data_IF_946911528014
#
_entry.id   IF_946911528014
#
_cell.length_a   1.000
_cell.length_b   1.000
_cell.length_c   1.000
_cell.angle_alpha   90.00
_cell.angle_beta   90.00
_cell.angle_gamma   90.00
#
_symmetry.space_group_name_H-M   'P 1'
#
loop_
_entity.id
_entity.type
_entity.pdbx_description
1 polymer ?
#
# COMPACT_ATOMS: atom_id res chain seq x y z
N UNK A 1 3.10 -8.70 -10.65
CA UNK A 1 2.76 -7.38 -9.33
C UNK A 1 3.53 -7.95 -8.76
N UNK A 2 3.89 -6.70 -7.53
CA UNK A 2 4.74 -7.15 -6.38
C UNK A 2 3.26 -6.73 -5.66
N UNK A 3 3.97 -7.28 -4.27
CA UNK A 3 3.48 -7.01 -2.66
C UNK A 3 4.03 -6.08 -1.35
N UNK A 4 3.48 -5.32 -1.33
CA UNK A 4 4.23 -4.23 -0.36
C UNK A 4 3.03 -4.54 0.92
N UNK A 5 4.29 -3.57 2.42
CA UNK A 5 3.71 -3.30 3.35
C UNK A 5 3.50 -1.82 3.05
N UNK A 6 2.54 -1.20 3.48
CA UNK A 6 1.97 -0.07 3.67
C UNK A 6 2.13 0.53 5.57
N UNK A 7 3.45 1.37 5.72
CA UNK A 7 3.66 2.17 7.24
C UNK A 7 1.92 2.36 8.34
N UNK A 8 1.06 2.24 7.34
CA UNK A 8 -0.40 2.24 7.96
C UNK A 8 -0.95 1.04 8.75
N UNK A 9 -0.02 -0.18 8.48
CA UNK A 9 -0.53 -1.55 8.85
C UNK A 9 0.20 -1.13 10.77
N UNK A 10 1.45 -0.35 10.86
CA UNK A 10 2.17 -0.56 12.13
C UNK A 10 2.17 1.26 12.17
N UNK A 11 1.40 1.96 12.48
CA UNK A 11 2.08 3.68 11.97
C UNK A 11 2.94 4.18 13.19
N UNK A 12 3.01 3.22 14.66
CA UNK A 12 4.04 3.62 15.54
C UNK A 12 5.09 2.92 15.18
N UNK A 13 5.73 1.88 14.50
CA UNK A 13 6.51 1.48 14.15
C UNK A 13 7.88 1.96 13.02
N UNK A 14 9.18 1.94 13.61
CA UNK A 14 10.68 2.31 13.20
C UNK A 14 10.59 2.06 11.75
N UNK A 15 10.91 2.55 11.16
CA UNK A 15 11.70 2.20 9.32
C UNK A 15 12.32 0.65 9.49
N UNK A 16 12.87 0.42 10.57
CA UNK A 16 13.81 -0.43 10.92
C UNK A 16 12.39 -1.98 11.19
N UNK A 17 11.86 -1.33 12.01
CA UNK A 17 10.95 -3.05 12.10
C UNK A 17 10.00 -2.81 11.27
N UNK A 18 9.52 -1.99 10.15
CA UNK A 18 9.04 -1.80 8.58
C UNK A 18 9.61 -2.73 8.05
N UNK A 19 10.96 -2.43 7.66
CA UNK A 19 11.85 -3.36 6.75
C UNK A 19 12.05 -5.06 7.55
N UNK A 20 11.83 -5.27 8.79
CA UNK A 20 11.90 -6.61 9.07
C UNK A 20 11.16 -6.99 9.44
N UNK A 21 9.90 -6.71 9.08
CA UNK A 21 8.44 -6.64 8.80
C UNK A 21 7.88 -7.55 7.21
N UNK A 22 8.71 -6.67 6.62
CA UNK A 22 8.79 -7.25 5.11
C UNK A 22 9.35 -8.22 4.54
N UNK A 23 10.45 -8.33 5.23
CA UNK A 23 11.67 -9.56 5.46
C UNK A 23 10.83 -10.80 5.72
N UNK A 24 10.12 -10.73 6.95
CA UNK A 24 10.06 -11.52 7.70
C UNK A 24 8.69 -12.52 7.13
N UNK A 25 8.00 -11.26 6.31
CA UNK A 25 6.54 -11.30 5.20
C UNK A 25 6.93 -11.85 4.27
N UNK A 26 7.92 -11.76 3.57
CA UNK A 26 8.44 -11.96 2.34
C UNK A 26 8.06 -10.84 1.21
N UNK A 27 7.75 -9.50 1.43
CA UNK A 27 7.01 -8.50 0.95
C UNK A 27 8.58 -7.90 -0.02
N UNK A 28 7.66 -7.00 -1.12
CA UNK A 28 8.78 -6.69 -1.84
C UNK A 28 9.27 -5.12 -1.71
N UNK A 29 8.77 -4.36 -0.45
CA UNK A 29 9.15 -3.03 0.04
C UNK A 29 7.89 -2.48 0.77
N UNK A 30 7.85 -1.20 0.86
CA UNK A 30 7.62 -0.43 1.45
C UNK A 30 6.73 0.44 0.77
N UNK A 31 5.06 0.86 1.28
CA UNK A 31 4.33 1.98 1.25
C UNK A 31 4.97 3.21 2.37
N UNK A 32 4.99 4.06 2.18
CA UNK A 32 5.52 5.02 3.26
C UNK A 32 4.37 6.39 3.30
N UNK A 33 2.92 6.05 4.13
CA UNK A 33 2.18 7.34 5.01
C UNK A 33 2.75 8.33 5.56
N UNK A 34 3.30 9.37 4.91
CA UNK A 34 3.64 10.71 5.66
C UNK A 34 2.56 11.26 6.32
N UNK A 35 3.05 11.90 7.46
CA UNK A 35 2.49 12.40 8.42
C UNK A 35 3.26 12.77 9.98
N UNK A 36 2.96 13.59 10.58
CA UNK A 36 3.08 13.78 11.82
C UNK A 36 3.13 12.46 13.43
N UNK A 37 1.86 11.95 12.83
CA UNK A 37 1.73 11.08 13.69
C UNK A 37 2.54 9.49 13.42
N UNK A 38 3.51 9.50 12.63
CA UNK A 38 4.02 8.33 11.96
C UNK A 38 5.51 8.12 12.73
N UNK A 39 5.57 6.77 13.67
CA UNK A 39 6.37 6.31 14.12
C UNK A 39 8.12 6.51 13.56
N UNK A 40 7.83 5.97 12.28
CA UNK A 40 9.10 5.98 11.78
C UNK A 40 9.65 7.35 11.20
N UNK A 41 9.44 8.31 11.55
CA UNK A 41 9.87 9.88 11.53
C UNK A 41 10.03 9.61 10.16
N UNK A 42 10.03 9.99 8.93
CA UNK A 42 10.81 9.61 8.11
C UNK A 42 11.21 11.33 7.50
N UNK A 43 10.18 12.14 7.63
CA UNK A 43 10.31 13.50 7.26
C UNK A 43 11.09 14.22 8.12
N UNK A 44 11.07 14.21 9.42
CA UNK A 44 11.68 14.01 10.63
C UNK A 44 14.01 13.72 9.98
N UNK A 45 13.68 12.73 9.49
CA UNK A 45 14.98 12.07 8.96
C UNK A 45 15.48 12.41 7.60
N UNK A 46 14.46 13.84 7.12
CA UNK A 46 14.92 14.46 5.92
C UNK A 46 14.70 15.77 6.05
N UNK A 47 14.91 16.66 7.39
CA UNK A 47 14.99 17.48 7.66
C UNK A 47 16.45 18.43 7.47
N UNK A 48 16.58 19.13 6.48
CA UNK A 48 17.94 19.41 6.22
C UNK A 48 18.85 20.14 7.03
N UNK A 49 18.46 20.61 8.61
CA UNK A 49 19.44 21.27 9.67
C UNK A 49 19.82 20.41 10.35
N UNK A 50 19.78 19.35 9.86
CA UNK A 50 20.33 17.90 11.07
C UNK A 50 20.81 16.88 10.38
N UNK A 51 20.44 16.44 8.85
CA UNK A 51 21.11 15.50 8.58
C UNK A 51 22.79 15.69 8.22
N UNK A 52 23.63 15.20 8.67
CA UNK A 52 24.86 15.02 8.26
C UNK A 52 24.89 13.79 7.06
N UNK A 53 25.03 14.31 6.13
CA UNK A 53 25.27 13.27 4.48
C UNK A 53 24.70 12.07 4.67
N UNK A 54 25.03 11.50 6.06
CA UNK A 54 24.58 10.06 6.02
C UNK A 54 22.97 9.51 5.61
N UNK A 55 22.87 9.93 4.18
CA UNK A 55 21.36 8.71 3.52
C UNK A 55 20.88 8.01 4.40
N UNK A 56 19.80 8.30 4.96
CA UNK A 56 19.72 6.61 5.69
C UNK A 56 18.63 6.39 4.86
N UNK A 57 18.90 4.93 4.24
CA UNK A 57 18.45 4.14 3.08
C UNK A 57 17.74 3.26 3.99
N UNK A 58 16.31 2.51 3.67
CA UNK A 58 15.52 1.88 4.14
C UNK A 58 16.26 0.76 3.72
N UNK A 59 16.14 -0.40 5.00
CA UNK A 59 16.60 -1.96 4.61
C UNK A 59 15.39 -2.17 3.84
N UNK A 60 14.79 -2.41 2.79
CA UNK A 60 13.96 -2.67 1.71
C UNK A 60 13.37 -1.36 0.82
N UNK A 61 13.19 -1.54 -0.27
CA UNK A 61 12.84 -0.62 -1.21
C UNK A 61 11.39 0.07 -0.80
N UNK A 62 11.94 1.55 -0.24
CA UNK A 62 10.45 2.23 -0.66
C UNK A 62 9.73 2.59 -2.36
N UNK A 63 8.57 2.31 -2.04
CA UNK A 63 8.04 2.31 -3.67
C UNK A 63 7.00 3.29 -4.04
N UNK A 64 6.36 3.71 -2.96
CA UNK A 64 5.61 4.85 -3.07
C UNK A 64 5.56 5.61 -1.46
N UNK A 65 5.68 6.96 -1.46
CA UNK A 65 5.58 8.15 -0.28
C UNK A 65 3.83 8.70 -0.50
N UNK A 66 3.32 8.36 0.23
CA UNK A 66 2.03 8.70 0.26
C UNK A 66 1.75 10.43 1.21
N UNK A 67 1.19 11.53 0.42
CA UNK A 67 0.83 12.61 0.69
C UNK A 67 -0.29 12.55 1.67
N UNK A 68 -0.36 12.56 2.48
CA UNK A 68 -1.21 13.35 4.04
C UNK A 68 -2.30 14.48 2.78
N UNK A 69 -3.56 14.43 2.57
CA UNK A 69 -4.57 15.74 2.06
C UNK A 69 -4.03 16.11 0.62
N UNK A 70 -4.26 17.16 0.58
CA UNK A 70 -3.64 17.86 -0.20
C UNK A 70 -2.51 18.87 -0.32
N UNK A 71 -1.37 18.57 -0.92
CA UNK A 71 -0.08 19.15 -0.56
C UNK A 71 -0.36 20.35 -1.20
N UNK A 72 1.13 21.51 -0.40
CA UNK A 72 1.36 22.50 -0.79
C UNK A 72 2.47 22.32 -1.78
N UNK A 73 2.41 23.30 -2.72
CA UNK A 73 3.80 23.40 -3.77
C UNK A 73 4.82 23.11 -3.59
N UNK A 74 5.18 23.86 -2.03
CA UNK A 74 6.24 23.28 -1.46
C UNK A 74 6.82 22.09 -0.70
N UNK A 75 5.54 21.34 -0.52
CA UNK A 75 5.68 20.13 0.36
C UNK A 75 5.80 18.65 -0.74
N UNK A 76 5.28 18.98 -2.36
CA UNK A 76 5.00 18.47 -3.37
C UNK A 76 6.55 18.87 -4.14
N UNK A 77 7.21 19.55 -4.25
CA UNK A 77 8.92 19.96 -4.55
C UNK A 77 9.96 18.86 -3.82
N UNK A 78 9.76 19.32 -2.23
CA UNK A 78 10.56 18.50 -1.28
C UNK A 78 10.06 16.91 -1.71
N UNK A 79 8.59 16.31 -1.27
CA UNK A 79 8.57 15.37 -1.75
C UNK A 79 9.06 14.40 -3.31
N UNK A 80 8.63 14.96 -3.76
CA UNK A 80 8.95 15.12 -5.57
C UNK A 80 10.99 14.57 -5.54
N UNK A 81 11.60 15.47 -4.79
CA UNK A 81 12.65 15.36 -4.79
C UNK A 81 13.31 13.98 -4.09
N UNK A 82 12.82 13.93 -2.94
CA UNK A 82 12.78 12.65 -2.11
C UNK A 82 12.27 11.09 -3.15
N UNK A 83 11.16 11.31 -3.51
CA UNK A 83 10.68 10.33 -4.26
C UNK A 83 11.90 9.90 -5.75
N UNK A 84 11.95 10.74 -5.97
CA UNK A 84 12.94 10.72 -7.40
C UNK A 84 14.16 9.93 -6.77
N UNK A 85 15.05 10.36 -5.38
CA UNK A 85 15.96 9.87 -4.87
C UNK A 85 16.12 8.64 -4.68
N UNK A 86 15.19 8.19 -4.07
CA UNK A 86 14.85 6.67 -3.64
C UNK A 86 14.17 5.83 -4.94
N UNK A 87 13.79 6.08 -5.79
CA UNK A 87 13.15 5.75 -7.52
C UNK A 87 11.54 5.46 -6.64
N UNK A 88 10.64 6.35 -5.96
CA UNK A 88 9.95 5.86 -5.81
C UNK A 88 8.65 6.81 -6.57
N UNK A 89 8.09 6.26 -5.95
CA UNK A 89 6.27 7.38 -6.87
C UNK A 89 5.66 7.97 -5.61
N UNK A 90 4.53 9.05 -5.82
CA UNK A 90 4.00 9.67 -4.79
C UNK A 90 2.58 9.30 -5.09
N UNK A 91 2.02 8.69 -4.13
CA UNK A 91 0.46 8.97 -4.18
C UNK A 91 0.06 9.94 -3.84
N UNK A 92 -0.98 10.90 -4.25
CA UNK A 92 -1.46 11.96 -4.28
C UNK A 92 -2.86 11.26 -3.22
N UNK A 93 -3.72 12.17 -2.53
CA UNK A 93 -5.47 11.98 -2.32
C UNK A 93 -6.19 13.25 -2.71
N UNK A 94 -5.60 13.78 -3.64
CA UNK A 94 -6.13 15.29 -4.40
C UNK A 94 -5.38 15.68 -5.51
N UNK A 95 -5.97 16.04 -6.89
CA UNK A 95 -5.40 16.27 -7.75
C UNK A 95 -4.66 17.68 -7.74
N UNK A 96 -3.43 17.43 -8.53
CA UNK A 96 -2.96 18.96 -8.19
C UNK A 96 -2.76 20.03 -9.42
N UNK A 97 -2.48 20.62 -9.76
CA UNK A 97 -2.61 20.92 -11.47
C UNK A 97 -1.27 20.92 -12.21
N UNK A 98 0.18 21.04 -11.51
CA UNK A 98 1.21 20.79 -11.83
C UNK A 98 1.99 19.79 -10.95
N UNK A 99 2.96 18.79 -11.64
CA UNK A 99 3.75 18.43 -10.90
C UNK A 99 5.56 18.43 -11.62
N UNK A 100 6.30 18.24 -10.13
CA UNK A 100 7.46 18.17 -10.54
C UNK A 100 8.16 17.47 -11.22
N UNK A 101 8.76 17.60 -12.75
CA UNK A 101 8.88 16.61 -13.24
C UNK A 101 10.46 16.03 -12.40
N UNK A 102 11.08 14.63 -12.74
CA UNK A 102 10.66 13.79 -13.53
C UNK A 102 9.51 12.45 -12.59
N UNK A 103 9.30 13.13 -12.01
CA UNK A 103 8.50 12.07 -10.75
C UNK A 103 7.36 11.35 -10.85
N UNK A 104 7.41 10.63 -10.81
CA UNK A 104 5.55 9.10 -11.23
C UNK A 104 5.00 9.34 -9.74
N UNK A 105 3.78 9.90 -10.63
CA UNK A 105 2.84 10.02 -8.76
C UNK A 105 1.78 8.95 -9.43
N UNK A 106 0.91 8.90 -8.76
CA UNK A 106 -0.71 8.26 -8.97
C UNK A 106 -1.58 9.19 -8.29
N UNK A 107 -2.55 9.25 -8.47
CA UNK A 107 -4.11 9.79 -7.67
C UNK A 107 -4.55 8.36 -6.94
N UNK A 108 -5.17 8.87 -5.51
CA UNK A 108 -5.23 7.58 -5.03
C UNK A 108 -6.96 7.90 -5.33
N UNK A 109 -7.56 6.81 -5.66
CA UNK A 109 -9.24 7.06 -5.99
C UNK A 109 -9.79 5.36 -4.93
N UNK A 110 -10.89 5.90 -4.26
CA UNK A 110 -12.40 5.07 -4.59
C UNK A 110 -12.95 3.87 -5.37
N UNK A 111 -14.24 3.09 -4.86
CA UNK A 111 -14.48 2.79 -6.08
C UNK A 111 -16.02 3.49 -6.67
N UNK A 112 -16.12 4.78 -6.04
CA UNK A 112 -16.91 5.80 -6.33
C UNK A 112 -16.96 6.26 -8.05
N UNK A 113 -18.13 6.57 -8.30
CA UNK A 113 -17.50 6.79 -10.16
C UNK A 113 -16.93 7.76 -10.98
N UNK A 114 -17.55 8.81 -9.86
CA UNK A 114 -16.88 10.33 -9.79
C UNK A 114 -15.63 10.58 -9.73
N UNK A 115 -15.28 10.07 -8.44
CA UNK A 115 -13.97 9.82 -7.95
C UNK A 115 -12.75 9.21 -9.32
N UNK A 116 -13.17 8.07 -9.90
CA UNK A 116 -12.76 7.12 -10.74
C UNK A 116 -12.65 7.68 -12.01
N UNK A 117 -13.65 8.54 -12.46
CA UNK A 117 -13.57 9.41 -13.54
C UNK A 117 -12.60 10.72 -13.29
N UNK A 118 -12.94 11.33 -12.45
CA UNK A 118 -11.77 12.56 -12.14
C UNK A 118 -10.16 12.00 -12.00
N UNK A 119 -9.78 10.22 -11.47
CA UNK A 119 -8.54 10.11 -11.16
C UNK A 119 -8.36 10.11 -12.37
N UNK A 120 -8.94 9.07 -13.49
CA UNK A 120 -8.47 8.74 -14.89
C UNK A 120 -8.56 10.13 -15.49
N UNK A 121 -9.32 10.95 -15.81
CA UNK A 121 -8.62 12.14 -16.31
C UNK A 121 -7.59 13.20 -15.94
N UNK A 122 -7.32 13.27 -14.58
CA UNK A 122 -6.18 13.76 -14.03
C UNK A 122 -4.91 12.59 -14.38
N UNK A 123 -4.44 11.60 -14.43
CA UNK A 123 -3.97 10.44 -14.84
C UNK A 123 -3.33 11.04 -16.55
N UNK A 124 -4.60 11.07 -17.19
CA UNK A 124 -4.24 10.93 -18.66
C UNK A 124 -3.90 12.71 -19.12
N UNK A 125 -4.25 13.67 -18.72
CA UNK A 125 -3.93 15.23 -18.38
C UNK A 125 -2.59 15.54 -18.24
N UNK A 126 -2.47 14.86 -17.02
CA UNK A 126 -0.86 14.88 -16.70
C UNK A 126 0.33 13.75 -17.06
N UNK A 127 -0.13 12.90 -17.42
CA UNK A 127 0.86 12.06 -18.37
C UNK A 127 1.14 10.93 -17.14
N UNK A 128 0.26 11.10 -15.82
CA UNK A 128 0.86 9.84 -14.54
C UNK A 128 -0.54 8.81 -14.85
N UNK A 129 -0.50 8.54 -13.45
CA UNK A 129 -0.79 6.88 -13.20
C UNK A 129 -2.08 7.42 -12.12
N UNK A 130 -3.12 6.01 -11.87
CA UNK A 130 -4.02 6.10 -10.97
C UNK A 130 -3.48 4.95 -9.99
N UNK A 131 -4.30 5.18 -8.31
CA UNK A 131 -4.02 4.10 -7.22
C UNK A 131 -5.39 3.96 -6.86
N UNK A 132 -5.54 2.33 -7.12
CA UNK A 132 -6.76 2.28 -6.55
C UNK A 132 -6.66 1.80 -5.11
N UNK A 133 -7.71 2.40 -4.24
CA UNK A 133 -8.23 1.60 -2.66
C UNK A 133 -9.44 1.41 -2.98
N UNK A 134 -9.95 0.12 -2.96
CA UNK A 134 -11.35 -0.51 -3.15
C UNK A 134 -11.78 -0.33 -1.47
N UNK A 135 -12.90 -0.05 -1.49
CA UNK A 135 -13.59 -0.16 -0.27
C UNK A 135 -13.88 -1.49 0.16
N UNK A 136 -14.00 -2.19 1.25
CA UNK A 136 -14.37 -3.47 1.85
C UNK A 136 -15.48 -4.06 1.53
N UNK A 137 -16.68 -3.19 1.38
CA UNK A 137 -17.73 -3.40 0.44
C UNK A 137 -18.09 -3.58 -0.60
N UNK A 138 -17.01 -2.65 -1.76
CA UNK A 138 -16.60 -3.15 -2.86
C UNK A 138 -16.16 -4.51 -3.44
N UNK A 139 -14.84 -4.86 -2.44
CA UNK A 139 -14.66 -6.08 -2.79
C UNK A 139 -15.31 -7.10 -2.79
N UNK A 140 -16.77 -6.90 -1.28
CA UNK A 140 -17.25 -8.23 -1.18
C UNK A 140 -18.45 -7.92 -2.24
N UNK A 141 -18.68 -7.08 -2.94
CA UNK A 141 -19.70 -7.05 -4.21
C UNK A 141 -19.08 -7.59 -5.46
N UNK A 142 -17.92 -7.34 -5.24
CA UNK A 142 -17.50 -7.32 -7.12
C UNK A 142 -17.80 -6.00 -7.75
N UNK A 143 -18.35 -5.38 -7.09
CA UNK A 143 -18.01 -3.80 -8.36
C UNK A 143 -16.43 -3.22 -8.24
N UNK A 144 -15.31 -3.72 -7.45
CA UNK A 144 -14.04 -3.30 -8.34
C UNK A 144 -14.00 -3.92 -9.69
N UNK A 145 -14.76 -4.61 -10.09
CA UNK A 145 -14.53 -4.72 -11.90
C UNK A 145 -14.93 -4.09 -12.68
N UNK A 146 -15.78 -2.92 -12.88
CA UNK A 146 -16.23 -1.84 -12.92
C UNK A 146 -14.93 -0.55 -12.99
N UNK A 147 -14.68 -0.82 -11.66
CA UNK A 147 -13.63 0.19 -11.51
C UNK A 147 -12.14 0.01 -12.48
N UNK A 148 -11.88 -1.29 -12.10
CA UNK A 148 -10.64 -2.11 -12.51
C UNK A 148 -10.53 -2.12 -14.30
N UNK A 149 -12.11 -2.44 -14.93
CA UNK A 149 -12.06 -1.60 -16.50
C UNK A 149 -11.38 -0.49 -16.93
N UNK A 150 -12.11 0.31 -16.32
CA UNK A 150 -11.79 1.94 -17.03
C UNK A 150 -10.17 2.20 -15.89
N UNK A 151 -9.94 1.84 -14.91
CA UNK A 151 -8.23 2.38 -14.30
C UNK A 151 -7.54 1.76 -15.28
N UNK A 152 -7.43 0.43 -15.52
CA UNK A 152 -6.31 -0.49 -15.34
C UNK A 152 -5.00 0.03 -16.73
N UNK A 153 -5.71 0.91 -17.87
CA UNK A 153 -4.47 1.54 -18.71
C UNK A 153 -3.94 2.71 -17.87
N UNK A 154 -3.92 3.09 -16.66
CA UNK A 154 -3.45 4.19 -15.91
C UNK A 154 -2.93 3.96 -14.41
N UNK A 155 -3.54 1.84 -14.35
CA UNK A 155 -3.23 1.64 -12.41
C UNK A 155 -2.01 1.28 -12.29
N UNK A 156 -1.26 2.15 -11.57
CA UNK A 156 0.29 1.85 -11.31
C UNK A 156 0.17 0.82 -10.05
N UNK A 157 -0.35 1.50 -8.90
CA UNK A 157 -0.85 1.08 -7.36
C UNK A 157 -1.80 0.62 -7.16
N UNK A 158 -2.14 -0.27 -6.33
CA UNK A 158 -3.13 -0.48 -5.23
C UNK A 158 -2.98 -0.60 -3.82
N UNK A 159 -3.94 -0.01 -2.96
CA UNK A 159 -3.83 -0.48 -1.81
C UNK A 159 -4.54 -0.75 -0.94
N UNK A 160 -4.87 -2.39 -0.91
CA UNK A 160 -5.64 -3.53 -0.45
C UNK A 160 -6.25 -3.29 1.04
N UNK A 161 -7.15 -2.72 1.16
CA UNK A 161 -7.73 -2.83 2.72
C UNK A 161 -8.17 -4.19 2.40
N UNK A 162 -8.07 -4.96 4.17
CA UNK A 162 -8.59 -6.36 4.85
C UNK A 162 -8.06 -7.69 4.07
N UNK A 163 -6.60 -6.80 4.08
CA UNK A 163 -5.78 -7.93 3.69
C UNK A 163 -4.83 -8.29 5.02
N UNK A 164 -3.57 -9.14 3.99
CA UNK A 164 -2.52 -9.41 5.49
C UNK A 164 -3.22 -10.56 6.47
N UNK A 165 -3.52 -9.92 7.94
CA UNK A 165 -4.21 -10.80 9.23
C UNK A 165 -5.79 -11.23 8.51
N UNK A 166 -6.06 -9.68 8.56
CA UNK A 166 -7.81 -9.47 8.05
C UNK A 166 -8.11 -11.01 7.00
N UNK A 167 -7.22 -11.30 6.18
CA UNK A 167 -7.89 -12.26 4.78
C UNK A 167 -7.95 -13.69 5.33
N UNK A 168 -6.87 -13.58 6.95
CA UNK A 168 -6.89 -15.19 7.24
C UNK A 168 -7.70 -15.37 8.17
N UNK A 169 -8.51 -14.63 8.98
CA UNK A 169 -9.95 -14.88 10.03
C UNK A 169 -11.17 -15.83 9.19
N UNK A 170 -11.72 -16.49 9.65
CA UNK A 170 -12.77 -16.09 10.06
C UNK A 170 -14.20 -15.40 9.46
N UNK A 171 -14.28 -15.56 8.14
CA UNK A 171 -15.31 -14.01 7.96
C UNK A 171 -14.72 -13.31 7.32
N UNK A 172 -13.24 -13.35 6.88
CA UNK A 172 -12.41 -12.74 6.20
C UNK A 172 -13.23 -11.92 4.97
N UNK A 173 -12.98 -11.01 4.62
CA UNK A 173 -13.72 -10.19 3.59
C UNK A 173 -13.50 -10.91 1.99
N UNK A 174 -14.70 -11.62 2.06
CA UNK A 174 -14.67 -12.24 0.74
C UNK A 174 -14.60 -11.11 -0.51
N UNK A 175 -13.94 -11.83 -1.62
CA UNK A 175 -13.17 -10.85 -2.45
C UNK A 175 -12.06 -10.03 -2.72
N UNK A 176 -11.25 -10.57 -1.73
CA UNK A 176 -9.82 -10.02 -1.64
C UNK A 176 -9.18 -10.75 -2.98
N UNK A 177 -8.97 -12.64 -2.70
CA UNK A 177 -8.37 -13.00 -3.21
C UNK A 177 -8.83 -13.44 -4.75
N UNK A 178 -10.51 -13.05 -5.17
CA UNK A 178 -11.29 -12.55 -6.51
C UNK A 178 -10.24 -11.48 -7.11
N UNK A 179 -10.28 -10.48 -6.58
CA UNK A 179 -9.61 -9.04 -7.34
C UNK A 179 -8.41 -9.21 -7.25
N UNK A 180 -7.41 -10.16 -6.52
CA UNK A 180 -6.28 -10.36 -6.79
C UNK A 180 -6.01 -11.19 -8.21
N UNK A 181 -7.09 -12.22 -8.26
CA UNK A 181 -6.61 -12.73 -9.19
C UNK A 181 -7.22 -12.46 -10.89
N UNK A 182 -7.89 -11.11 -10.63
CA UNK A 182 -8.27 -10.51 -11.53
C UNK A 182 -7.66 -9.33 -12.12
N UNK A 183 -6.49 -9.16 -11.23
CA UNK A 183 -5.74 -8.08 -11.79
C UNK A 183 -4.59 -8.99 -12.03
N UNK A 184 -3.99 -10.34 -11.92
CA UNK A 184 -3.65 -11.26 -12.63
C UNK A 184 -3.43 -11.71 -13.83
N UNK A 185 -5.25 -11.94 -13.78
CA UNK A 185 -5.50 -12.28 -15.58
C UNK A 185 -5.48 -11.25 -16.08
N UNK A 186 -5.24 -10.32 -15.98
CA UNK A 186 -5.77 -8.71 -16.49
C UNK A 186 -4.42 -8.37 -16.79
N UNK A 187 -3.33 -8.78 -16.41
CA UNK A 187 -1.60 -8.83 -16.85
C UNK A 187 -0.91 -7.94 -15.68
N UNK A 188 -1.63 -7.21 -14.70
CA UNK A 188 -1.20 -6.06 -13.82
C UNK A 188 -0.21 -6.62 -13.17
N UNK A 189 1.18 -5.63 -13.73
CA UNK A 189 2.60 -5.58 -13.70
C UNK A 189 2.87 -4.63 -12.43
N UNK A 190 1.75 -3.89 -11.67
CA UNK A 190 2.82 -2.62 -10.94
C UNK A 190 2.31 -3.25 -9.56
N UNK A 191 2.16 -2.44 -8.41
CA UNK A 191 2.28 -2.80 -6.75
C UNK A 191 1.20 -2.35 -6.18
N UNK A 192 1.17 -3.93 -5.11
CA UNK A 192 -0.66 -3.97 -4.31
C UNK A 192 0.20 -3.27 -2.75
N UNK A 193 -0.14 -2.62 -1.91
CA UNK A 193 0.07 -2.23 -0.61
C UNK A 193 -0.42 -3.05 0.14
N UNK A 194 -0.45 -3.93 1.06
CA UNK A 194 -1.05 -4.43 1.57
C UNK A 194 -1.77 -3.09 3.31
N UNK A 195 -3.02 -3.07 3.31
CA UNK A 195 -3.24 -1.78 4.50
C UNK A 195 -4.22 -2.77 5.33
N UNK A 196 -4.33 -1.75 6.81
CA UNK A 196 -5.33 -2.40 7.27
C UNK A 196 -7.29 -1.83 6.82
N UNK A 197 -8.01 -2.56 7.39
CA UNK A 197 -9.50 -1.92 6.43
C UNK A 197 -9.60 -0.66 7.28
N UNK A 198 -9.38 -0.93 8.88
CA UNK A 198 -9.70 -0.05 9.66
C UNK A 198 -8.71 -0.02 10.70
N UNK A 199 -8.49 1.11 11.67
CA UNK A 199 -7.74 1.47 12.78
C UNK A 199 -8.11 0.60 14.26
N UNK A 200 -9.12 -0.28 14.11
CA UNK A 200 -9.50 -1.20 14.92
C UNK A 200 -9.21 -2.61 14.67
N UNK A 201 -8.24 -2.44 13.54
CA UNK A 201 -7.53 -4.08 13.30
C UNK A 201 -6.23 -3.86 13.36
N UNK A 202 -5.96 -2.58 13.90
CA UNK A 202 -3.96 -2.45 14.03
C UNK A 202 -3.56 -3.14 15.06
N UNK A 203 -4.17 -3.50 15.97
CA UNK A 203 -4.08 -4.77 17.13
C UNK A 203 -3.43 -6.22 16.58
N UNK A 204 -4.22 -6.66 15.52
CA UNK A 204 -4.12 -7.96 14.67
C UNK A 204 -2.89 -7.49 13.56
N UNK A 205 -3.29 -6.70 13.21
CA UNK A 205 -1.88 -6.11 12.88
C UNK A 205 -0.62 -6.19 13.25
N UNK A 206 -0.50 -5.22 13.95
CA UNK A 206 0.88 -5.65 15.17
C UNK A 206 1.12 -6.99 15.25
N UNK A 207 0.72 -7.63 15.74
CA UNK A 207 0.59 -9.24 16.31
C UNK A 207 0.95 -10.13 14.94
N UNK A 208 0.48 -9.92 13.83
CA UNK A 208 0.77 -10.61 12.53
C UNK A 208 2.10 -10.41 12.06
N UNK A 209 2.91 -8.89 11.89
CA UNK A 209 3.79 -8.23 11.52
C UNK A 209 4.65 -8.64 12.20
N UNK A 210 4.55 -8.93 13.61
CA UNK A 210 5.84 -8.82 14.98
C UNK A 210 5.66 -10.54 15.03
N UNK A 211 5.07 -11.42 15.04
CA UNK A 211 5.17 -12.81 15.26
C UNK A 211 6.00 -13.53 14.31
N UNK A 212 6.87 -14.03 14.77
CA UNK A 212 7.87 -15.35 13.60
C UNK A 212 7.01 -16.38 13.09
N UNK A 213 5.97 -16.53 13.12
CA UNK A 213 5.51 -17.82 11.97
C UNK A 213 5.41 -17.43 10.55
N UNK A 214 5.76 -18.31 9.76
CA UNK A 214 5.88 -17.89 8.23
C UNK A 214 4.73 -17.85 7.80
N UNK A 215 4.55 -17.29 6.41
CA UNK A 215 3.44 -17.79 5.54
C UNK A 215 3.25 -19.39 5.40
N UNK A 216 2.42 -19.93 6.24
CA UNK A 216 1.70 -21.18 6.06
C UNK A 216 0.76 -21.59 6.18
N UNK A 217 -0.01 -21.67 4.81
CA UNK A 217 -1.23 -22.34 4.72
C UNK A 217 -1.85 -23.27 5.47
N UNK A 218 -2.96 -22.76 6.50
CA UNK A 218 -3.19 -23.46 8.00
C UNK A 218 -3.81 -24.65 7.33
N UNK A 219 -4.27 -25.06 6.03
CA UNK A 219 -4.84 -26.10 5.58
C UNK A 219 -3.73 -27.43 5.85
N UNK A 220 -2.89 -27.13 6.32
CA UNK A 220 -1.99 -28.56 6.28
C UNK A 220 -1.65 -29.11 7.66
N UNK A 221 -1.86 -27.89 8.96
CA UNK A 221 -1.85 -27.69 10.05
C UNK A 221 -3.05 -28.47 10.79
N UNK A 222 -4.08 -28.32 10.54
CA UNK A 222 -5.51 -28.15 10.80
C UNK A 222 -5.54 -29.75 10.72
N UNK A 223 -5.21 -30.10 9.41
CA UNK A 223 -5.82 -31.65 8.96
C UNK A 223 -4.84 -32.65 9.93
N UNK A 224 -3.68 -32.39 10.24
CA UNK A 224 -2.38 -33.54 11.23
C UNK A 224 -3.54 -33.51 12.46
N UNK A 225 -3.48 -32.11 12.89
CA UNK A 225 -4.83 -32.01 14.27
C UNK A 225 -6.01 -33.43 14.67
N UNK A 226 -6.59 -33.26 13.06
CA UNK A 226 -8.23 -34.30 12.50
C UNK A 226 -7.82 -35.17 12.55
N UNK A 227 -6.22 -36.06 12.04
CA UNK A 227 -6.22 -37.21 11.70
C UNK A 227 -5.40 -38.12 12.80
N UNK A 228 -5.52 -37.77 14.23
CA UNK A 228 -5.02 -38.14 15.44
C UNK A 228 -6.02 -38.64 15.52
N UNK A 229 -6.92 -39.87 15.42
CA UNK A 229 -7.65 -40.66 16.12
C UNK A 229 -7.23 -41.93 16.50
N UNK A 230 -6.74 -42.02 18.06
CA UNK A 230 -6.00 -43.25 18.36
C UNK A 230 -6.44 -43.91 17.96
N UNK A 231 -5.20 -45.15 17.69
CA UNK A 231 -5.79 -46.90 17.94
C UNK A 231 -5.70 -47.48 19.32
#
# INVERSE_FOLDING_TARGET
>A
MKLLLSSDALPTATLDELGAACRRRALAGLELVLGRGQGHRYEALRCPIEAGDEAVQPSVPVCWLVLPGRPRLSELMTWAGEAHRLGAGLLLRAPVEELPRPVRAALVHGSDLAEVEQAVAWAREQGMFTCYQPEPEALQQGTWRVVLAQTLPTLAHVRLPGSGPEGQEAGAPTGVGAFLAALTLAGYAGTVALIPSGPDRLPAWETWLLRRRGWGCGTAAARRARSGVSG
#
